data_IF_352339452673
#
_entry.id   IF_352339452673
#
_cell.length_a   1.000
_cell.length_b   1.000
_cell.length_c   1.000
_cell.angle_alpha   90.00
_cell.angle_beta   90.00
_cell.angle_gamma   90.00
#
_symmetry.space_group_name_H-M   'P 1'
#
loop_
_entity.id
_entity.type
_entity.pdbx_description
1 polymer ?
#
# COMPACT_ATOMS: atom_id res chain seq x y z
N UNK A 1 13.34 -15.85 -14.98
CA UNK A 1 14.18 -14.80 -15.05
C UNK A 1 15.10 -14.76 -13.86
N UNK A 2 16.37 -13.58 -14.21
CA UNK A 2 17.31 -13.62 -13.98
C UNK A 2 17.34 -12.91 -12.33
N UNK A 3 17.76 -13.51 -11.87
CA UNK A 3 17.72 -12.51 -9.75
C UNK A 3 18.35 -11.26 -10.02
N UNK A 4 18.88 -11.09 -11.07
CA UNK A 4 19.75 -9.69 -11.35
C UNK A 4 18.48 -8.58 -11.71
N UNK A 5 17.92 -9.16 -12.59
CA UNK A 5 16.88 -8.20 -13.21
C UNK A 5 15.89 -7.77 -12.34
N UNK A 6 15.51 -8.55 -11.15
CA UNK A 6 14.30 -8.72 -10.02
C UNK A 6 15.23 -7.50 -9.09
N UNK A 7 16.31 -8.03 -9.09
CA UNK A 7 16.94 -6.71 -7.97
C UNK A 7 17.46 -5.26 -8.83
N UNK A 8 17.37 -5.05 -10.15
CA UNK A 8 17.57 -3.57 -10.58
C UNK A 8 15.80 -3.16 -10.95
N UNK A 9 15.06 -4.36 -11.27
CA UNK A 9 13.53 -3.27 -11.01
C UNK A 9 13.33 -3.03 -9.50
N UNK A 10 13.91 -3.74 -8.55
CA UNK A 10 13.43 -3.48 -7.82
C UNK A 10 14.46 -2.58 -6.67
N UNK A 11 15.75 -2.14 -7.22
CA UNK A 11 16.04 -0.80 -7.19
C UNK A 11 15.06 0.48 -7.63
N UNK A 12 14.75 0.09 -8.86
CA UNK A 12 14.02 1.34 -9.68
C UNK A 12 12.93 1.67 -9.11
N UNK A 13 12.30 0.71 -8.81
CA UNK A 13 10.76 0.65 -8.04
C UNK A 13 11.49 1.50 -6.22
N UNK A 14 12.16 1.40 -5.70
CA UNK A 14 12.29 1.63 -4.60
C UNK A 14 12.64 3.71 -4.58
N UNK A 15 13.26 3.94 -5.59
CA UNK A 15 13.57 5.38 -6.35
C UNK A 15 12.04 5.62 -6.39
N UNK A 16 11.07 5.44 -7.22
CA UNK A 16 10.06 5.85 -7.54
C UNK A 16 8.84 5.79 -6.51
N UNK A 17 9.39 4.78 -5.58
CA UNK A 17 8.38 4.84 -4.46
C UNK A 17 8.82 5.97 -3.66
N UNK A 18 9.73 5.85 -3.39
CA UNK A 18 10.39 7.25 -2.28
C UNK A 18 10.00 8.55 -2.49
N UNK A 19 10.21 8.49 -4.26
CA UNK A 19 9.54 9.84 -4.57
C UNK A 19 7.82 10.06 -4.85
N UNK A 20 7.54 8.86 -5.06
CA UNK A 20 5.98 9.03 -4.80
C UNK A 20 5.36 9.27 -3.47
N UNK A 21 6.14 8.64 -2.36
CA UNK A 21 6.08 9.19 -0.81
C UNK A 21 6.12 10.42 -0.76
N UNK A 22 6.87 11.06 -1.15
CA UNK A 22 7.59 12.88 -1.08
C UNK A 22 6.47 13.40 -1.53
N UNK A 23 6.10 13.33 -2.70
CA UNK A 23 4.88 13.91 -3.44
C UNK A 23 3.74 13.36 -2.85
N UNK A 24 3.62 12.11 -2.40
CA UNK A 24 2.18 12.27 -1.83
C UNK A 24 1.61 12.65 -0.27
N UNK A 25 2.77 12.80 0.10
CA UNK A 25 2.93 13.94 1.44
C UNK A 25 2.87 14.69 1.40
N UNK A 26 3.50 15.48 0.88
CA UNK A 26 3.56 16.95 0.27
C UNK A 26 1.73 17.18 -0.39
N UNK A 27 0.98 16.45 -1.24
CA UNK A 27 -0.49 16.69 -1.29
C UNK A 27 -0.86 16.37 -0.56
N UNK A 28 -0.77 15.76 0.40
CA UNK A 28 -1.39 15.07 1.90
C UNK A 28 -2.01 16.32 2.40
N UNK A 29 -2.85 17.40 2.43
CA UNK A 29 -3.32 18.59 3.09
C UNK A 29 -3.85 18.24 4.04
N UNK A 30 -3.29 18.17 5.62
CA UNK A 30 -3.20 17.78 7.23
C UNK A 30 -4.34 18.27 7.92
N UNK A 31 -5.33 18.34 7.11
CA UNK A 31 -6.97 19.15 8.09
C UNK A 31 -7.51 18.47 8.39
N UNK A 32 -7.86 17.24 9.37
CA UNK A 32 -8.88 16.40 9.99
C UNK A 32 -8.53 15.04 10.09
N UNK A 33 -7.10 14.55 10.19
CA UNK A 33 -7.09 12.73 10.27
C UNK A 33 -8.20 12.14 11.66
N UNK A 34 -8.97 11.21 12.07
CA UNK A 34 -9.43 10.85 12.89
C UNK A 34 -8.50 9.30 12.93
N UNK A 35 -8.45 8.75 13.92
CA UNK A 35 -7.91 7.94 14.80
C UNK A 35 -7.79 6.69 14.34
N UNK A 36 -8.93 6.53 13.14
CA UNK A 36 -9.20 5.24 12.07
C UNK A 36 -8.68 5.57 10.94
N UNK A 37 -8.20 6.53 10.25
CA UNK A 37 -7.38 7.08 9.57
C UNK A 37 -6.24 6.62 9.56
N UNK A 38 -5.42 6.68 10.77
CA UNK A 38 -4.17 6.21 11.21
C UNK A 38 -4.21 4.35 10.86
N UNK A 39 -5.41 4.02 11.42
CA UNK A 39 -5.27 2.20 11.19
C UNK A 39 -5.62 1.78 10.01
N UNK A 40 -6.27 2.77 8.91
CA UNK A 40 -6.60 2.21 7.95
C UNK A 40 -4.58 2.31 6.52
N UNK A 41 -4.29 3.31 7.09
CA UNK A 41 -2.88 3.84 6.29
C UNK A 41 -1.56 2.57 7.13
N UNK A 42 -1.91 2.52 8.57
CA UNK A 42 -0.82 1.33 8.75
C UNK A 42 -1.43 -0.09 8.04
N UNK A 43 -2.99 -0.59 8.05
CA UNK A 43 -2.90 -1.44 7.57
C UNK A 43 -2.58 -1.41 6.42
N UNK A 44 -2.54 -0.87 5.16
CA UNK A 44 -2.02 -1.24 3.85
C UNK A 44 -0.68 -0.89 3.70
N UNK A 45 0.21 -0.21 4.95
CA UNK A 45 1.49 -0.12 4.73
C UNK A 45 2.06 -1.77 4.97
N UNK A 46 1.24 -2.60 5.96
CA UNK A 46 1.65 -3.90 6.65
C UNK A 46 1.58 -4.59 5.59
N UNK A 47 0.55 -4.48 4.65
CA UNK A 47 0.13 -5.47 3.59
C UNK A 47 0.68 -5.35 2.54
N UNK A 48 1.47 -3.99 2.12
CA UNK A 48 2.33 -3.75 1.20
C UNK A 48 3.28 -4.16 1.18
N UNK A 49 4.15 -4.33 2.27
CA UNK A 49 5.77 -4.97 2.80
C UNK A 49 5.01 -6.34 2.89
N UNK A 50 4.21 -7.03 3.53
CA UNK A 50 3.86 -8.95 3.50
C UNK A 50 3.66 -8.88 2.20
N UNK A 51 2.77 -8.31 1.20
CA UNK A 51 3.09 -8.51 -0.57
C UNK A 51 4.35 -8.72 -0.97
N UNK A 52 5.09 -7.71 -0.98
CA UNK A 52 6.27 -7.71 -1.31
C UNK A 52 7.10 -8.83 -0.50
N UNK A 53 7.10 -9.22 0.98
CA UNK A 53 8.00 -10.34 1.52
C UNK A 53 7.25 -11.60 0.60
N UNK A 54 6.03 -11.78 0.76
CA UNK A 54 5.47 -12.92 0.04
C UNK A 54 6.25 -13.13 -1.62
N UNK A 55 6.00 -11.77 -2.03
CA UNK A 55 6.31 -11.98 -3.71
C UNK A 55 8.05 -12.69 -3.88
N UNK A 56 9.20 -12.08 -2.78
CA UNK A 56 10.28 -12.02 -2.93
C UNK A 56 10.46 -13.88 -2.05
N UNK A 57 10.16 -13.71 -0.79
CA UNK A 57 10.61 -15.25 -0.24
C UNK A 57 10.02 -16.28 -0.41
N UNK A 58 8.45 -16.59 -0.58
CA UNK A 58 7.78 -17.49 -0.82
C UNK A 58 7.10 -17.69 -2.33
N UNK A 59 6.43 -17.33 -3.26
CA UNK A 59 5.82 -17.23 -3.91
C UNK A 59 5.39 -16.28 -4.55
N UNK A 60 5.67 -15.39 -6.18
CA UNK A 60 5.23 -14.78 -6.39
C UNK A 60 3.35 -14.19 -6.41
N UNK A 61 2.91 -15.74 -6.64
CA UNK A 61 1.42 -15.35 -6.76
C UNK A 61 1.26 -15.34 -5.79
N UNK A 62 1.28 -15.37 -4.28
CA UNK A 62 1.03 -15.14 -3.33
C UNK A 62 0.50 -13.78 -2.92
N UNK A 63 2.28 -13.13 -3.07
CA UNK A 63 2.29 -11.58 -3.26
C UNK A 63 1.37 -10.98 -4.19
N UNK A 64 1.13 -11.13 -5.45
CA UNK A 64 -0.01 -10.56 -6.43
C UNK A 64 -1.15 -10.68 -5.18
N UNK A 65 -1.87 -11.76 -4.95
CA UNK A 65 -3.28 -11.89 -3.93
C UNK A 65 -3.34 -10.64 -2.87
N UNK A 66 -2.46 -10.91 -1.87
CA UNK A 66 -2.17 -10.03 -1.24
C UNK A 66 -2.60 -8.74 -1.23
N UNK A 67 -1.44 -8.26 -2.39
CA UNK A 67 -1.65 -7.26 -2.84
C UNK A 67 -2.92 -6.33 -3.18
N UNK A 68 -3.51 -7.51 -4.16
CA UNK A 68 -4.77 -7.09 -4.64
C UNK A 68 -5.92 -6.92 -3.70
N UNK A 69 -6.13 -8.07 -2.91
CA UNK A 69 -7.14 -7.84 -1.93
C UNK A 69 -7.21 -7.41 -0.65
N UNK A 70 -5.71 -6.78 0.02
CA UNK A 70 -5.60 -6.33 1.14
C UNK A 70 -6.10 -4.57 0.85
N UNK A 71 -5.63 -4.12 -0.07
CA UNK A 71 -6.35 -2.46 -0.49
C UNK A 71 -7.95 -2.41 -0.98
N UNK A 72 -8.10 -3.91 -1.71
CA UNK A 72 -9.42 -3.55 -1.50
C UNK A 72 -10.62 -3.48 -0.52
N UNK A 73 -10.43 -4.60 0.56
CA UNK A 73 -10.45 -4.50 2.07
C UNK A 73 -11.12 -3.00 2.46
N UNK A 74 -9.71 -2.42 2.59
CA UNK A 74 -9.18 -1.06 3.03
C UNK A 74 -10.02 -0.11 2.26
N UNK A 75 -10.18 -0.05 0.89
CA UNK A 75 -11.33 0.53 0.02
C UNK A 75 -12.41 0.34 0.35
N UNK A 76 -12.94 -0.74 0.55
CA UNK A 76 -14.58 -1.30 0.94
C UNK A 76 -15.06 -0.07 1.96
N UNK A 77 -13.86 -0.29 3.13
CA UNK A 77 -14.29 0.30 4.74
C UNK A 77 -13.95 1.63 4.64
N UNK A 78 -13.12 2.78 3.73
CA UNK A 78 -13.78 4.06 3.23
C UNK A 78 -14.49 4.16 2.74
N UNK A 79 -15.38 3.64 2.01
CA UNK A 79 -16.79 3.69 1.45
C UNK A 79 -17.38 3.71 2.12
N UNK A 80 -18.09 2.88 3.70
CA UNK A 80 -18.78 2.81 4.67
C UNK A 80 -18.55 4.06 5.29
N UNK A 81 -17.34 4.54 5.59
CA UNK A 81 -17.10 5.35 6.69
C UNK A 81 -17.66 6.86 5.72
N UNK A 82 -17.40 7.06 4.40
CA UNK A 82 -18.12 7.96 3.62
C UNK A 82 -19.68 8.33 3.61
N UNK A 83 -20.18 6.96 3.69
CA UNK A 83 -21.60 6.76 3.28
C UNK A 83 -22.17 7.19 4.88
N UNK A 84 -21.45 6.80 5.93
CA UNK A 84 -21.62 7.26 7.31
C UNK A 84 -21.66 8.11 8.00
N UNK A 85 -20.61 9.49 6.86
CA UNK A 85 -20.48 10.02 7.85
C UNK A 85 -21.13 11.24 6.66
N UNK A 86 -21.89 11.16 5.65
CA UNK A 86 -23.17 11.79 5.27
C UNK A 86 -24.29 12.11 5.39
N UNK A 87 -24.55 11.38 6.72
CA UNK A 87 -26.26 11.30 7.12
C UNK A 87 -26.19 11.87 8.99
#
# INVERSE_FOLDING_TARGET
MSQVVIFIFGALSLFFLIGGITLTLREFRLNHFRTSDYFFLASALVAFLFANYLWFYVKPEYGIFVGIWVPSNIALGLYFRMISSKS
#
